data_IF_757018375646
#
_entry.id   IF_757018375646
#
_cell.length_a   1.000
_cell.length_b   1.000
_cell.length_c   1.000
_cell.angle_alpha   90.00
_cell.angle_beta   90.00
_cell.angle_gamma   90.00
#
_symmetry.space_group_name_H-M   'P 1'
#
loop_
_entity.id
_entity.type
_entity.pdbx_description
1 polymer ?
#
# COMPACT_ATOMS: atom_id res chain seq x y z
N UNK A 1 -8.62 -27.00 6.19
CA UNK A 1 -7.51 -25.58 6.46
C UNK A 1 -8.18 -24.52 6.61
N UNK A 2 -7.67 -23.73 7.56
CA UNK A 2 -8.07 -22.98 8.34
C UNK A 2 -8.31 -21.41 7.35
N UNK A 3 -9.68 -21.32 6.99
CA UNK A 3 -10.04 -20.18 6.08
C UNK A 3 -9.82 -18.70 6.18
N UNK A 4 -8.89 -18.78 7.71
CA UNK A 4 -8.98 -17.27 7.90
C UNK A 4 -7.00 -17.47 8.91
N UNK A 5 -6.33 -18.19 8.13
CA UNK A 5 -5.13 -18.31 8.51
C UNK A 5 -4.32 -17.30 8.24
N UNK A 6 -3.00 -16.89 9.07
CA UNK A 6 -1.88 -16.06 8.72
C UNK A 6 -1.61 -16.14 7.49
N UNK A 7 -1.22 -17.29 6.62
CA UNK A 7 -1.05 -17.51 5.11
C UNK A 7 -2.02 -17.02 4.60
N UNK A 8 -3.07 -17.49 4.41
CA UNK A 8 -4.14 -16.72 3.73
C UNK A 8 -4.13 -15.23 3.81
N UNK A 9 -4.03 -14.54 4.72
CA UNK A 9 -4.19 -13.24 5.41
C UNK A 9 -2.91 -12.61 4.46
N UNK A 10 -1.66 -13.46 4.51
CA UNK A 10 -0.59 -12.61 4.04
C UNK A 10 -0.54 -12.72 2.20
N UNK A 11 -0.87 -14.28 1.65
CA UNK A 11 -1.12 -13.97 0.48
C UNK A 11 -2.05 -13.56 -0.60
N UNK A 12 -3.36 -12.67 0.62
CA UNK A 12 -4.76 -11.63 0.04
C UNK A 12 -3.75 -10.54 -0.24
N UNK A 13 -2.54 -10.25 0.68
CA UNK A 13 -1.96 -8.60 0.49
C UNK A 13 -1.95 -8.56 -0.95
N UNK A 14 -1.95 -7.22 -1.27
CA UNK A 14 -1.09 -6.47 -2.84
C UNK A 14 0.30 -6.74 -2.67
N UNK A 15 0.37 -6.90 -4.19
CA UNK A 15 2.10 -7.01 -4.55
C UNK A 15 3.17 -6.12 -3.82
N UNK A 16 3.05 -4.71 -4.01
CA UNK A 16 4.06 -3.52 -3.65
C UNK A 16 4.02 -3.86 -2.03
N UNK A 17 2.63 -3.50 -1.15
CA UNK A 17 2.70 -3.85 -0.05
C UNK A 17 2.95 -4.91 0.77
N UNK A 18 3.06 -6.38 0.45
CA UNK A 18 3.71 -7.35 0.50
C UNK A 18 4.98 -7.15 0.61
N UNK A 19 5.80 -6.79 -0.50
CA UNK A 19 7.11 -6.54 -0.50
C UNK A 19 7.47 -5.52 0.56
N UNK A 20 7.05 -4.42 0.58
CA UNK A 20 7.41 -3.85 1.61
C UNK A 20 7.66 -3.94 3.21
N UNK A 21 5.80 -4.79 3.15
CA UNK A 21 5.72 -5.87 4.75
C UNK A 21 6.78 -6.97 5.28
N UNK A 22 7.17 -7.53 4.13
CA UNK A 22 8.31 -8.34 3.82
C UNK A 22 9.71 -7.90 4.22
N UNK A 23 10.04 -6.74 3.94
CA UNK A 23 10.97 -5.99 3.54
C UNK A 23 11.54 -5.41 5.55
N UNK A 24 10.12 -4.67 6.00
CA UNK A 24 10.15 -4.03 7.01
C UNK A 24 10.76 -5.27 8.11
N UNK A 25 9.57 -6.63 8.07
CA UNK A 25 9.85 -7.27 9.31
C UNK A 25 11.62 -8.18 8.78
N UNK A 26 11.88 -8.16 7.40
CA UNK A 26 13.40 -8.40 7.56
C UNK A 26 14.60 -7.97 8.17
N UNK A 27 14.30 -6.80 7.52
CA UNK A 27 14.75 -5.58 8.51
C UNK A 27 15.36 -5.84 9.84
N UNK A 28 13.71 -5.77 10.18
CA UNK A 28 13.80 -5.40 11.64
C UNK A 28 13.98 -6.72 12.44
N UNK A 29 13.86 -7.95 11.85
CA UNK A 29 14.57 -9.52 12.22
C UNK A 29 16.22 -9.27 12.11
N UNK A 30 16.89 -8.56 11.29
CA UNK A 30 18.54 -8.78 11.13
C UNK A 30 19.02 -8.18 12.07
N UNK A 31 18.38 -6.89 12.33
CA UNK A 31 18.51 -5.40 13.34
C UNK A 31 18.39 -6.84 15.06
N UNK A 32 17.13 -7.46 15.20
CA UNK A 32 17.15 -7.86 15.92
C UNK A 32 18.23 -8.90 16.75
N UNK A 33 18.55 -9.82 15.67
CA UNK A 33 19.60 -10.95 15.63
C UNK A 33 21.10 -10.11 15.93
N UNK A 34 21.24 -8.78 16.00
CA UNK A 34 22.41 -8.60 15.82
C UNK A 34 23.23 -8.46 14.43
N UNK A 35 22.78 -9.05 13.40
CA UNK A 35 23.67 -9.66 11.95
C UNK A 35 23.75 -8.23 11.14
N UNK A 36 22.73 -7.23 11.72
CA UNK A 36 23.00 -5.89 11.10
C UNK A 36 22.84 -4.43 12.33
N UNK A 37 23.79 -3.63 11.85
CA UNK A 37 23.78 -2.68 12.72
C UNK A 37 22.97 -1.47 12.25
N UNK A 38 21.95 -1.06 13.12
CA UNK A 38 21.14 0.35 12.66
C UNK A 38 21.73 1.30 12.16
N UNK A 39 22.90 1.63 12.54
CA UNK A 39 23.93 2.81 11.71
C UNK A 39 24.15 2.61 10.51
N UNK A 40 23.81 1.76 9.40
CA UNK A 40 24.21 1.14 8.33
C UNK A 40 22.87 1.95 7.38
N UNK A 41 21.19 1.88 8.37
CA UNK A 41 20.11 2.53 7.43
C UNK A 41 19.45 4.01 8.03
N UNK A 42 19.71 4.51 8.97
CA UNK A 42 19.83 5.57 9.08
C UNK A 42 20.24 6.86 8.15
N UNK A 43 19.38 7.21 7.75
CA UNK A 43 19.59 8.81 7.33
C UNK A 43 20.21 9.55 7.77
N UNK A 44 21.80 9.88 7.31
CA UNK A 44 22.76 10.97 7.52
C UNK A 44 23.15 11.49 6.11
N UNK A 45 22.43 12.75 6.13
CA UNK A 45 22.84 13.65 4.42
C UNK A 45 24.21 13.89 4.33
N UNK A 46 25.05 14.07 5.76
CA UNK A 46 26.30 14.32 5.53
C UNK A 46 27.29 13.32 4.95
N UNK A 47 26.62 11.92 5.06
CA UNK A 47 26.91 10.63 4.87
C UNK A 47 26.60 10.77 3.20
N UNK A 48 25.12 11.01 2.77
CA UNK A 48 25.15 10.91 1.58
C UNK A 48 25.96 11.96 0.65
N UNK A 49 25.72 12.63 1.29
CA UNK A 49 26.48 13.90 0.30
C UNK A 49 28.23 13.26 0.09
N UNK A 50 28.72 13.16 1.11
CA UNK A 50 30.01 13.48 0.88
C UNK A 50 30.73 11.75 0.39
N UNK A 51 29.63 10.71 0.88
CA UNK A 51 30.43 9.28 0.88
C UNK A 51 29.39 8.76 -0.63
N UNK A 52 28.78 9.36 -1.19
CA UNK A 52 27.54 8.93 -1.81
C UNK A 52 26.46 7.81 -1.37
N UNK A 53 26.64 7.43 -0.03
CA UNK A 53 25.19 6.26 0.04
C UNK A 53 23.88 6.67 0.15
N UNK A 54 23.05 6.76 -1.18
CA UNK A 54 22.00 6.75 -1.77
C UNK A 54 21.06 6.20 -1.36
N UNK A 55 21.58 4.66 -1.04
CA UNK A 55 20.47 3.90 -0.21
C UNK A 55 19.99 4.45 0.79
N UNK A 56 20.33 5.19 1.75
CA UNK A 56 19.74 5.31 2.90
C UNK A 56 18.86 6.25 2.80
N UNK A 57 18.74 7.11 1.45
CA UNK A 57 16.94 7.37 1.51
C UNK A 57 16.14 6.60 1.41
N UNK A 58 16.11 5.38 0.95
CA UNK A 58 15.11 4.31 0.76
C UNK A 58 15.03 3.43 1.80
N UNK A 59 16.27 3.17 2.65
CA UNK A 59 16.23 1.97 3.60
C UNK A 59 15.72 2.35 4.91
N UNK A 60 15.80 3.73 5.08
CA UNK A 60 16.18 4.63 6.75
C UNK A 60 13.83 4.23 6.57
N UNK A 61 13.46 4.33 5.66
CA UNK A 61 11.94 3.89 6.03
C UNK A 61 11.50 2.22 6.12
N UNK A 62 12.52 1.83 6.43
CA UNK A 62 12.06 -0.07 6.80
C UNK A 62 12.18 -0.30 7.96
N UNK A 63 13.13 0.33 8.92
CA UNK A 63 13.13 0.46 10.31
C UNK A 63 12.12 1.24 10.99
N UNK A 64 11.72 0.70 11.48
CA UNK A 64 10.90 1.55 12.37
C UNK A 64 10.85 1.12 13.95
N UNK A 65 11.20 0.44 14.24
CA UNK A 65 12.13 0.01 15.85
C UNK A 65 12.05 -1.62 15.73
N UNK A 66 12.28 -1.93 17.23
CA UNK A 66 12.71 -3.03 17.47
C UNK A 66 11.21 -3.89 17.42
N UNK A 67 11.16 -5.60 18.03
CA UNK A 67 9.84 -5.90 17.83
C UNK A 67 9.26 -5.11 19.34
N UNK A 68 8.63 -5.09 18.92
CA UNK A 68 7.18 -3.95 20.25
C UNK A 68 5.99 -4.31 19.83
N UNK A 69 4.79 -3.81 21.04
CA UNK A 69 3.73 -3.98 20.83
C UNK A 69 3.16 -2.32 19.21
N UNK A 70 4.14 -1.54 19.48
CA UNK A 70 3.84 0.08 18.35
C UNK A 70 4.56 -0.64 17.42
N UNK A 71 5.28 -1.61 17.08
CA UNK A 71 5.33 -2.01 15.63
C UNK A 71 4.46 -2.91 14.95
N UNK A 72 4.08 -3.78 16.39
CA UNK A 72 2.74 -4.46 15.64
C UNK A 72 1.53 -3.82 14.94
N UNK A 73 1.40 -2.68 15.96
CA UNK A 73 0.33 -1.60 15.37
C UNK A 73 0.94 -1.26 14.56
N UNK A 74 1.90 -0.66 13.99
CA UNK A 74 2.63 -0.20 12.20
C UNK A 74 2.45 -0.85 11.83
N UNK A 75 2.81 -2.31 11.61
CA UNK A 75 2.72 -2.88 10.89
C UNK A 75 1.02 -3.59 10.40
N UNK A 76 0.01 -3.37 11.14
CA UNK A 76 -1.16 -3.59 11.23
C UNK A 76 -1.97 -2.33 10.61
N UNK A 77 -1.78 -1.40 10.72
CA UNK A 77 -2.03 -0.09 10.48
C UNK A 77 -1.73 0.13 8.36
N UNK A 78 -0.10 -0.31 8.72
CA UNK A 78 -0.01 -0.13 7.23
C UNK A 78 0.07 -1.08 6.39
N UNK A 79 -0.40 -2.14 6.54
CA UNK A 79 -0.74 -3.47 5.71
C UNK A 79 -2.44 -3.35 5.55
N UNK A 80 -3.31 -2.42 6.05
CA UNK A 80 -4.71 -2.32 6.06
C UNK A 80 -4.63 -1.23 4.97
N UNK A 81 -4.27 0.12 5.18
CA UNK A 81 -4.47 1.17 4.72
C UNK A 81 -3.54 1.14 3.37
N UNK A 82 -2.09 0.73 3.19
CA UNK A 82 -1.75 0.37 2.49
C UNK A 82 -2.25 -0.59 1.16
N UNK A 83 -2.71 -1.19 1.41
CA UNK A 83 -3.58 -2.83 0.87
C UNK A 83 -4.82 -1.68 0.15
N UNK A 84 -5.25 -1.13 0.92
CA UNK A 84 -6.63 -0.51 0.84
C UNK A 84 -6.69 0.51 -0.36
N UNK A 85 -5.19 1.28 -0.34
CA UNK A 85 -4.55 2.50 -1.58
C UNK A 85 -4.69 1.50 -2.69
N UNK A 86 -3.46 0.45 -2.40
CA UNK A 86 -2.90 -0.25 -3.65
C UNK A 86 -4.43 -0.83 -4.69
N UNK A 87 -5.15 -1.47 -4.19
CA UNK A 87 -6.24 -1.89 -4.79
C UNK A 87 -7.45 -0.61 -5.12
N UNK A 88 -7.06 0.44 -5.14
CA UNK A 88 -8.28 1.58 -5.20
C UNK A 88 -8.08 2.02 -6.44
N UNK A 89 -8.96 2.54 -7.67
CA UNK A 89 -9.45 2.44 -8.77
C UNK A 89 -7.68 3.63 -9.17
N UNK A 90 -7.57 4.72 -8.20
CA UNK A 90 -6.93 5.76 -8.96
C UNK A 90 -5.50 4.75 -9.54
N UNK A 91 -4.84 3.83 -8.59
CA UNK A 91 -3.84 3.29 -9.04
C UNK A 91 -3.41 2.08 -10.07
N UNK A 92 -4.34 2.52 -10.98
CA UNK A 92 -4.65 1.86 -12.48
C UNK A 92 -3.55 0.88 -13.11
N UNK A 93 -2.55 1.61 -13.04
CA UNK A 93 -1.12 0.63 -13.54
C UNK A 93 -0.27 -0.25 -12.67
N UNK A 94 0.41 -1.40 -12.58
CA UNK A 94 0.77 -2.06 -11.45
C UNK A 94 1.88 -1.47 -10.81
N UNK A 95 2.81 -0.38 -11.46
CA UNK A 95 3.40 0.27 -10.65
C UNK A 95 3.59 1.45 -10.50
N UNK A 96 1.92 1.97 -10.35
CA UNK A 96 1.96 3.12 -9.80
C UNK A 96 1.30 3.27 -8.04
N UNK A 97 1.01 2.36 -7.55
CA UNK A 97 1.32 2.47 -6.04
C UNK A 97 2.93 2.50 -5.53
N UNK A 98 4.27 1.82 -6.22
CA UNK A 98 5.41 2.23 -6.16
C UNK A 98 5.63 3.44 -6.25
N UNK A 99 5.00 3.81 -7.28
CA UNK A 99 5.68 5.46 -7.58
C UNK A 99 4.77 6.16 -6.46
N UNK A 100 3.84 5.82 -6.14
CA UNK A 100 3.31 6.69 -4.87
C UNK A 100 4.12 6.59 -4.02
N UNK A 101 4.75 5.82 -3.08
CA UNK A 101 5.60 5.35 -2.35
C UNK A 101 6.80 6.27 -2.57
N UNK A 102 7.50 6.06 -3.33
CA UNK A 102 8.67 6.34 -3.81
C UNK A 102 9.00 8.20 -3.70
N UNK A 103 7.48 8.53 -4.83
CA UNK A 103 7.04 9.96 -4.47
C UNK A 103 7.32 10.43 -2.70
N UNK A 104 6.73 9.91 -1.90
CA UNK A 104 6.60 10.16 -0.68
C UNK A 104 8.21 9.95 0.46
N UNK A 105 8.46 8.63 0.00
CA UNK A 105 9.77 8.47 0.80
C UNK A 105 10.94 10.03 -0.02
N UNK A 106 10.93 10.27 -1.49
CA UNK A 106 11.69 11.28 -1.82
C UNK A 106 11.05 12.50 -1.40
N UNK A 107 10.09 13.09 -1.33
CA UNK A 107 9.23 14.11 -0.26
C UNK A 107 9.80 14.08 0.66
N UNK A 108 9.71 12.95 1.92
CA UNK A 108 9.89 12.98 3.11
C UNK A 108 11.36 13.14 3.42
N UNK A 109 12.35 12.68 2.78
CA UNK A 109 13.96 12.39 2.93
C UNK A 109 14.04 14.21 2.68
N UNK A 110 13.17 14.98 1.73
CA UNK A 110 13.45 16.45 1.66
C UNK A 110 12.93 17.23 2.57
N UNK A 111 12.07 17.08 2.99
CA UNK A 111 11.36 17.69 4.46
C UNK A 111 12.28 17.38 5.17
N UNK A 112 12.77 16.38 5.77
CA UNK A 112 13.77 15.58 6.79
C UNK A 112 15.18 16.72 6.81
N UNK A 113 15.98 16.95 5.62
CA UNK A 113 17.06 17.83 5.22
C UNK A 113 16.69 18.92 5.44
N UNK A 114 15.55 19.50 5.40
CA UNK A 114 15.11 21.22 5.60
C UNK A 114 14.52 21.17 7.38
N UNK A 115 14.34 20.65 7.72
CA UNK A 115 14.20 20.93 9.39
C UNK A 115 15.06 20.26 10.24
N UNK A 116 15.60 19.63 9.51
CA UNK A 116 17.26 19.16 10.55
C UNK A 116 18.03 18.95 9.88
N UNK A 117 18.77 20.07 9.20
CA UNK A 117 20.24 20.40 8.93
C UNK A 117 21.00 20.53 9.68
N UNK A 118 21.88 19.56 9.70
CA UNK A 118 22.26 19.04 8.21
C UNK A 118 22.49 17.68 8.56
N UNK A 119 21.78 17.17 9.13
CA UNK A 119 22.04 15.61 9.40
C UNK A 119 20.55 14.78 8.81
N UNK A 120 19.53 15.32 9.09
CA UNK A 120 17.87 14.74 8.84
C UNK A 120 17.80 14.12 9.43
N UNK A 121 16.52 13.75 9.83
CA UNK A 121 15.56 13.04 10.72
C UNK A 121 16.24 11.23 10.73
N UNK A 122 16.47 10.90 11.36
CA UNK A 122 17.13 9.49 11.44
C UNK A 122 16.47 8.16 10.65
N UNK A 123 15.09 7.93 11.17
CA UNK A 123 13.90 6.69 10.51
C UNK A 123 12.83 7.92 10.84
N UNK A 124 12.17 7.54 9.04
CA UNK A 124 10.99 8.55 8.60
C UNK A 124 9.67 7.22 8.18
N UNK A 125 9.88 6.05 8.70
CA UNK A 125 9.03 4.62 8.51
C UNK A 125 7.82 5.22 9.01
N UNK A 126 7.39 5.31 10.28
CA UNK A 126 5.98 6.14 10.64
C UNK A 126 5.43 7.41 10.02
N UNK A 127 6.68 8.47 9.53
CA UNK A 127 6.08 9.45 8.94
C UNK A 127 5.37 8.67 7.44
N UNK A 128 6.44 8.15 6.60
CA UNK A 128 5.60 6.82 5.49
C UNK A 128 3.95 6.88 5.94
N UNK A 129 4.33 5.66 7.00
CA UNK A 129 2.92 5.39 7.08
C UNK A 129 1.50 6.80 7.63
N UNK A 130 2.07 7.82 8.16
CA UNK A 130 1.01 8.64 8.22
C UNK A 130 1.15 9.24 6.85
N UNK A 131 1.66 9.60 6.11
CA UNK A 131 1.49 9.79 4.51
C UNK A 131 0.23 9.18 3.50
N UNK A 132 0.73 8.24 3.97
CA UNK A 132 -0.33 7.41 3.23
C UNK A 132 -1.76 7.12 3.85
N UNK A 133 -1.54 7.06 5.28
CA UNK A 133 -2.80 7.42 6.17
C UNK A 133 -3.82 8.42 5.82
N UNK A 134 -2.72 9.68 5.47
CA UNK A 134 -3.52 10.86 5.38
C UNK A 134 -4.14 10.82 3.91
N UNK A 135 -3.35 10.38 2.77
CA UNK A 135 -3.99 10.30 1.47
C UNK A 135 -5.14 9.42 1.56
N UNK A 136 -4.85 8.15 2.23
CA UNK A 136 -6.31 7.38 2.02
C UNK A 136 -7.43 8.06 3.15
N UNK A 137 -7.28 8.90 4.04
CA UNK A 137 -8.66 9.58 4.62
C UNK A 137 -8.69 10.65 3.93
N UNK A 138 -8.30 11.64 2.95
CA UNK A 138 -8.82 12.48 2.05
C UNK A 138 -9.68 11.81 0.85
N UNK A 139 -9.13 10.16 0.43
CA UNK A 139 -9.64 10.03 -0.45
C UNK A 139 -11.13 9.23 0.00
N UNK A 140 -11.38 8.29 1.51
CA UNK A 140 -12.40 7.43 1.61
C UNK A 140 -12.97 8.08 2.98
N UNK A 141 -13.26 9.83 2.87
CA UNK A 141 -13.29 10.95 3.86
C UNK A 141 -14.71 10.03 4.45
N UNK A 142 -15.70 9.35 4.00
CA UNK A 142 -16.89 8.76 4.81
C UNK A 142 -16.77 7.60 4.68
N UNK A 143 -15.68 7.05 4.42
CA UNK A 143 -15.75 5.33 5.39
C UNK A 143 -15.71 5.25 6.56
N UNK A 144 -16.23 4.23 6.95
CA UNK A 144 -15.94 4.07 8.77
C UNK A 144 -14.83 3.15 8.84
N UNK A 145 -13.54 3.27 9.60
CA UNK A 145 -12.83 2.82 9.76
C UNK A 145 -12.47 2.39 11.44
N UNK A 146 -12.53 0.89 11.18
CA UNK A 146 -12.34 0.19 13.10
C UNK A 146 -10.65 0.69 12.71
N UNK A 147 -10.23 1.25 14.26
CA UNK A 147 -8.62 1.69 14.67
C UNK A 147 -8.92 0.58 16.00
N UNK A 148 -8.43 -0.34 16.20
CA UNK A 148 -8.62 -1.20 17.33
C UNK A 148 -9.26 -1.38 17.91
N UNK A 149 -10.05 -0.54 18.73
CA UNK A 149 -10.91 -0.38 20.22
C UNK A 149 -12.45 0.96 19.68
N UNK A 150 -12.01 1.75 18.89
CA UNK A 150 -12.96 2.70 17.96
C UNK A 150 -13.39 2.65 16.50
N UNK A 151 -14.32 3.45 15.98
CA UNK A 151 -14.29 3.14 14.85
C UNK A 151 -14.80 4.75 14.84
N UNK A 152 -13.68 5.09 13.54
CA UNK A 152 -13.95 6.86 13.42
C UNK A 152 -14.32 6.35 11.89
N UNK A 153 -14.30 7.99 11.36
CA UNK A 153 -14.56 8.38 9.89
C UNK A 153 -13.70 8.49 9.28
N UNK A 154 -12.91 8.39 7.75
CA UNK A 154 -12.19 8.44 7.47
C UNK A 154 -11.22 9.65 7.50
N UNK A 155 -11.72 11.06 7.42
CA UNK A 155 -10.69 12.55 7.66
C UNK A 155 -10.59 12.70 9.11
N UNK A 156 -11.26 12.16 10.33
CA UNK A 156 -10.66 11.95 11.66
C UNK A 156 -9.71 11.13 12.04
N UNK A 157 -9.26 10.17 10.99
CA UNK A 157 -8.44 9.17 11.29
C UNK A 157 -6.83 9.25 11.37
N UNK A 158 -6.53 10.51 10.82
CA UNK A 158 -5.17 11.06 10.85
C UNK A 158 -4.89 11.90 12.62
N UNK A 159 -5.76 12.63 12.61
CA UNK A 159 -5.70 12.80 13.53
C UNK A 159 -6.40 12.14 15.20
N UNK A 160 -7.19 11.11 14.88
CA UNK A 160 -7.35 10.09 15.74
C UNK A 160 -5.73 9.40 16.23
N UNK A 161 -5.51 9.24 15.53
CA UNK A 161 -3.89 8.49 15.44
C UNK A 161 -2.83 9.40 15.79
N UNK A 162 -2.63 9.92 15.63
CA UNK A 162 -2.15 11.71 16.17
C UNK A 162 -2.46 11.41 17.87
N UNK A 163 -3.58 11.78 18.30
CA UNK A 163 -3.57 11.52 19.58
C UNK A 163 -3.71 9.91 20.42
N UNK A 164 -3.88 8.86 19.82
CA UNK A 164 -3.39 7.68 19.84
C UNK A 164 -1.55 7.76 20.15
N UNK A 165 -0.95 8.14 19.47
CA UNK A 165 0.64 8.59 19.16
C UNK A 165 0.95 9.24 20.20
N UNK A 166 0.19 10.29 20.45
CA UNK A 166 0.43 10.73 22.00
C UNK A 166 0.18 10.55 23.20
N UNK A 167 -0.75 9.56 23.20
CA UNK A 167 -0.84 8.71 24.47
C UNK A 167 0.60 7.16 24.77
N UNK A 168 0.54 6.84 23.51
CA UNK A 168 1.89 6.23 23.29
C UNK A 168 2.87 6.53 23.62
N UNK A 169 3.53 7.75 23.80
CA UNK A 169 4.63 8.19 23.99
C UNK A 169 5.51 8.89 22.74
N UNK A 170 4.92 8.42 21.37
CA UNK A 170 5.46 8.79 20.48
C UNK A 170 5.81 10.06 20.22
N UNK A 171 7.04 10.30 18.60
CA UNK A 171 7.48 11.58 18.33
C UNK A 171 6.30 12.16 17.56
N UNK A 172 5.33 13.09 18.07
CA UNK A 172 4.50 13.67 17.22
C UNK A 172 4.84 14.26 16.02
N UNK A 173 6.20 14.76 16.03
CA UNK A 173 6.92 15.58 15.17
C UNK A 173 7.05 15.01 13.58
N UNK A 174 6.97 13.84 13.95
CA UNK A 174 7.48 12.04 12.58
C UNK A 174 5.67 12.37 12.41
N UNK A 175 5.01 12.37 12.93
CA UNK A 175 3.52 12.24 12.71
C UNK A 175 3.05 13.58 11.61
N UNK A 176 3.54 14.63 11.97
CA UNK A 176 3.44 15.81 11.13
C UNK A 176 4.04 16.13 10.05
N UNK A 177 5.33 15.51 9.90
CA UNK A 177 5.77 15.68 8.76
C UNK A 177 5.30 14.45 7.67
N UNK A 178 4.82 13.17 8.03
CA UNK A 178 4.28 12.80 7.45
C UNK A 178 2.95 12.80 6.89
N UNK A 179 1.99 13.95 7.83
CA UNK A 179 0.94 14.56 7.19
C UNK A 179 0.64 15.56 6.29
N UNK A 180 2.24 16.37 6.44
CA UNK A 180 2.52 17.38 5.34
C UNK A 180 3.12 16.69 4.42
N UNK A 181 3.63 15.51 4.41
CA UNK A 181 3.96 14.88 3.06
C UNK A 181 2.79 14.23 2.20
N UNK A 182 1.91 13.50 2.91
CA UNK A 182 0.80 13.26 2.29
C UNK A 182 -0.43 14.61 1.96
N UNK A 183 -0.14 15.54 2.26
CA UNK A 183 -0.89 16.49 1.92
C UNK A 183 -0.60 16.92 0.42
N UNK A 184 0.37 17.95 0.35
CA UNK A 184 1.57 17.89 -0.17
C UNK A 184 1.23 16.92 -1.97
N UNK A 185 1.34 15.69 -1.63
CA UNK A 185 1.15 14.90 -2.48
C UNK A 185 0.04 15.01 -3.13
N UNK A 186 -1.56 15.14 -1.87
CA UNK A 186 -2.98 14.93 -2.65
C UNK A 186 -2.93 16.50 -3.22
N UNK A 187 -2.66 17.80 -2.90
CA UNK A 187 -2.72 18.76 -3.40
C UNK A 187 -2.23 18.91 -5.17
N UNK A 188 -0.99 18.25 -5.31
CA UNK A 188 -0.45 18.16 -6.33
C UNK A 188 -1.37 17.24 -7.32
N UNK A 189 -1.92 15.78 -6.62
CA UNK A 189 -2.63 14.49 -7.34
C UNK A 189 -3.97 15.15 -7.99
N UNK A 190 -4.50 16.00 -6.89
CA UNK A 190 -6.01 16.13 -6.93
C UNK A 190 -6.47 17.08 -7.03
N UNK A 191 -6.15 17.98 -6.19
CA UNK A 191 -6.41 19.40 -6.26
C UNK A 191 -6.06 20.40 -7.35
N UNK A 192 -4.74 20.14 -8.15
CA UNK A 192 -4.27 21.33 -8.77
C UNK A 192 -5.21 20.50 -9.72
N UNK A 193 -5.22 19.44 -10.50
CA UNK A 193 -6.01 19.41 -11.52
C UNK A 193 -7.52 19.37 -11.85
N UNK A 194 -8.01 19.15 -10.77
CA UNK A 194 -9.36 19.88 -10.09
C UNK A 194 -9.97 21.47 -10.89
N UNK A 195 -8.85 22.18 -10.26
CA UNK A 195 -8.85 23.90 -10.33
C UNK A 195 -8.21 24.28 -11.98
N UNK A 196 -7.94 23.03 -12.90
CA UNK A 196 -7.22 23.34 -13.96
C UNK A 196 -6.02 23.56 -14.16
N UNK A 197 -5.46 23.14 -13.37
CA UNK A 197 -3.86 23.29 -13.12
C UNK A 197 -3.13 22.03 -13.89
N UNK A 198 -1.91 21.79 -14.06
CA UNK A 198 -1.38 20.35 -14.93
C UNK A 198 -1.33 19.16 -14.27
N UNK A 199 -1.75 18.21 -14.83
CA UNK A 199 -1.63 17.05 -14.82
C UNK A 199 -0.36 16.56 -14.17
N UNK A 200 0.43 16.53 -13.55
CA UNK A 200 1.66 16.49 -13.55
C UNK A 200 2.15 14.89 -12.95
N UNK A 201 1.26 14.64 -12.08
CA UNK A 201 1.10 13.48 -10.96
C UNK A 201 0.64 11.96 -12.01
N UNK A 202 -0.56 12.07 -12.93
CA UNK A 202 -1.55 11.59 -13.56
C UNK A 202 -0.90 10.30 -14.42
N UNK A 203 0.46 10.39 -15.17
CA UNK A 203 1.18 9.17 -15.61
C UNK A 203 2.06 8.90 -14.77
N UNK A 204 2.06 7.06 -14.98
CA UNK A 204 3.19 6.66 -14.18
C UNK A 204 4.48 6.50 -14.56
N UNK A 205 5.52 6.66 -14.63
CA UNK A 205 6.57 6.96 -15.39
C UNK A 205 6.69 5.14 -15.87
N UNK A 206 6.77 4.59 -16.95
CA UNK A 206 7.05 3.10 -17.34
C UNK A 206 8.19 2.41 -16.71
N UNK A 207 9.18 2.61 -16.13
CA UNK A 207 10.17 2.20 -15.29
C UNK A 207 9.62 1.31 -14.14
N UNK A 208 8.40 2.10 -13.65
CA UNK A 208 8.01 1.71 -12.21
C UNK A 208 6.99 0.65 -12.53
N UNK A 209 6.49 -0.06 -13.60
CA UNK A 209 5.51 -0.39 -14.43
C UNK A 209 6.37 -1.77 -15.11
N UNK A 210 7.38 -1.19 -15.29
CA UNK A 210 8.49 -2.41 -15.54
C UNK A 210 9.10 -3.21 -14.57
N UNK A 211 9.32 -2.94 -13.46
CA UNK A 211 10.45 -3.06 -12.52
C UNK A 211 8.82 -3.92 -11.76
N UNK A 212 7.74 -3.79 -11.60
CA UNK A 212 6.83 -4.55 -11.40
C UNK A 212 6.54 -5.53 -12.04
N UNK A 213 5.85 -5.40 -13.21
CA UNK A 213 5.54 -6.91 -14.02
C UNK A 213 6.79 -7.77 -13.86
N UNK A 214 8.52 -6.94 -14.23
CA UNK A 214 9.01 -8.32 -13.39
C UNK A 214 9.15 -9.13 -12.49
N UNK A 215 9.01 -8.28 -11.03
CA UNK A 215 8.28 -9.03 -10.24
C UNK A 215 7.59 -9.79 -9.88
N UNK A 216 6.37 -9.16 -10.92
CA UNK A 216 5.02 -10.49 -10.77
C UNK A 216 6.30 -11.65 -11.35
N UNK A 217 6.37 -11.27 -12.90
CA UNK A 217 6.90 -12.49 -13.13
C UNK A 217 7.79 -13.22 -12.61
N UNK A 218 8.93 -12.82 -12.09
CA UNK A 218 9.52 -13.35 -11.33
C UNK A 218 8.67 -14.30 -10.46
N UNK A 219 7.83 -13.95 -9.69
CA UNK A 219 7.17 -14.41 -8.56
C UNK A 219 6.69 -15.69 -9.17
N UNK A 220 5.33 -15.54 -9.96
CA UNK A 220 5.12 -16.50 -11.41
C UNK A 220 5.82 -17.64 -11.66
N UNK A 221 7.48 -17.35 -11.65
CA UNK A 221 8.28 -18.59 -12.64
C UNK A 221 8.57 -18.99 -11.56
N UNK A 222 8.77 -18.19 -10.20
CA UNK A 222 9.38 -19.64 -9.01
C UNK A 222 7.98 -20.49 -8.11
N UNK A 223 6.99 -20.34 -8.78
CA UNK A 223 6.26 -21.51 -8.46
C UNK A 223 5.57 -21.09 -7.13
N UNK A 224 5.51 -19.59 -6.59
CA UNK A 224 4.73 -19.09 -5.90
C UNK A 224 3.22 -18.49 -6.22
N UNK A 225 2.33 -19.83 -7.02
CA UNK A 225 1.34 -20.02 -7.12
C UNK A 225 0.56 -19.18 -5.92
N UNK A 226 -0.59 -18.28 -6.78
CA UNK A 226 -1.61 -18.12 -5.81
C UNK A 226 -2.39 -19.08 -6.05
N UNK A 227 -2.37 -20.49 -5.70
CA UNK A 227 -3.36 -21.21 -5.61
C UNK A 227 -4.68 -21.07 -4.71
N UNK A 228 -5.32 -19.65 -4.45
CA UNK A 228 -6.57 -19.48 -3.87
C UNK A 228 -7.55 -18.78 -4.92
N UNK A 229 -7.20 -18.57 -6.45
CA UNK A 229 -8.53 -18.25 -7.04
C UNK A 229 -9.37 -19.71 -7.31
N UNK A 230 -9.44 -20.36 -6.80
CA UNK A 230 -10.39 -21.36 -6.73
C UNK A 230 -11.66 -20.97 -5.49
N UNK A 231 -11.59 -20.13 -5.10
CA UNK A 231 -13.00 -19.48 -3.94
C UNK A 231 -13.29 -18.18 -4.56
N UNK A 232 -14.38 -18.32 -5.97
CA UNK A 232 -14.86 -17.21 -6.35
C UNK A 232 -14.76 -16.55 -7.52
N UNK A 233 -15.84 -16.34 -8.27
CA UNK A 233 -16.54 -16.51 -9.56
C UNK A 233 -15.75 -17.59 -10.60
N UNK A 234 -16.40 -18.63 -10.78
CA UNK A 234 -16.42 -19.02 -12.27
C UNK A 234 -17.13 -18.34 -12.73
N UNK A 235 -16.70 -17.46 -13.91
CA UNK A 235 -17.91 -16.87 -14.81
C UNK A 235 -18.44 -18.11 -15.45
N UNK A 236 -19.18 -18.55 -15.19
CA UNK A 236 -20.20 -18.81 -16.31
C UNK A 236 -20.60 -18.36 -17.08
N UNK A 237 -19.89 -18.02 -18.04
CA UNK A 237 -20.25 -17.16 -19.78
C UNK A 237 -18.93 -17.19 -20.37
N UNK A 238 -18.23 -18.44 -21.01
CA UNK A 238 -17.38 -18.55 -22.10
C UNK A 238 -18.13 -19.72 -22.87
N UNK A 239 -18.93 -19.21 -23.79
CA UNK A 239 -19.25 -19.82 -24.83
C UNK A 239 -18.71 -20.84 -25.12
N UNK A 240 -19.08 -22.38 -25.37
CA UNK A 240 -18.26 -23.53 -25.97
C UNK A 240 -18.43 -22.90 -27.30
N UNK A 241 -17.66 -23.18 -27.76
CA UNK A 241 -16.87 -23.28 -29.51
C UNK A 241 -17.53 -25.05 -29.36
N UNK A 242 -18.80 -25.03 -29.89
CA UNK A 242 -18.80 -26.43 -30.19
C UNK A 242 -18.76 -26.59 -31.99
N UNK A 243 -17.29 -27.50 -31.75
CA UNK A 243 -17.18 -28.32 -33.33
C UNK A 243 -18.05 -29.14 -33.62
N UNK A 244 -18.97 -28.90 -34.84
CA UNK A 244 -19.57 -29.24 -35.26
C UNK A 244 -19.27 -30.78 -35.82
N UNK A 245 -19.91 -31.75 -35.26
CA UNK A 245 -19.71 -32.97 -36.46
C UNK A 245 -20.95 -34.17 -35.42
N UNK A 246 -22.05 -34.06 -36.10
CA UNK A 246 -22.62 -35.71 -35.90
C UNK A 246 -23.87 -35.94 -35.01
N UNK A 247 -25.06 -35.28 -35.45
CA UNK A 247 -25.93 -36.92 -34.81
C UNK A 247 -26.68 -36.61 -33.69
N UNK A 248 -27.59 -35.76 -33.81
CA UNK A 248 -28.95 -36.33 -33.20
C UNK A 248 -30.01 -34.86 -32.11
N UNK A 249 -31.07 -35.09 -33.24
CA UNK A 249 -32.10 -34.20 -33.03
C UNK A 249 -32.13 -34.00 -31.27
N UNK A 250 -32.09 -32.78 -30.32
CA UNK A 250 -32.69 -32.92 -29.31
C UNK A 250 -33.30 -31.08 -29.13
N UNK A 251 -34.43 -31.29 -29.41
CA UNK A 251 -35.57 -29.95 -29.16
C UNK A 251 -35.91 -29.56 -27.89
N UNK A 252 -34.75 -28.32 -27.46
CA UNK A 252 -35.15 -28.10 -25.82
C UNK A 252 -35.91 -26.87 -25.81
N UNK A 253 -37.22 -27.27 -25.52
CA UNK A 253 -38.78 -27.21 -25.28
C UNK A 253 -38.45 -25.51 -24.44
N UNK A 254 -38.49 -24.25 -25.25
CA UNK A 254 -38.61 -23.04 -24.38
C UNK A 254 -39.79 -22.98 -24.53
N UNK A 255 -40.25 -22.96 -23.05
CA UNK A 255 -41.99 -22.35 -22.42
C UNK A 255 -41.76 -20.58 -22.05
N UNK A 256 -42.53 -20.01 -22.69
CA UNK A 256 -42.61 -18.81 -22.79
C UNK A 256 -43.59 -18.63 -21.46
N UNK A 257 -42.85 -17.73 -20.21
CA UNK A 257 -43.84 -17.92 -18.96
C UNK A 257 -45.00 -16.82 -19.43
N UNK A 258 -45.93 -16.56 -19.49
CA UNK A 258 -47.43 -15.85 -19.33
C UNK A 258 -47.61 -14.95 -17.83
N UNK A 259 -47.45 -13.73 -17.54
CA UNK A 259 -47.60 -12.81 -16.58
C UNK A 259 -49.23 -12.86 -16.71
N UNK A 260 -49.88 -13.37 -15.84
CA UNK A 260 -51.45 -12.72 -15.34
C UNK A 260 -51.50 -11.54 -14.28
N UNK A 261 -52.59 -10.67 -15.10
CA UNK A 261 -52.81 -9.56 -13.96
C UNK A 261 -53.16 -9.22 -12.90
N UNK A 262 -53.25 -8.27 -12.31
CA UNK A 262 -54.23 -7.48 -11.41
C UNK A 262 -55.68 -7.95 -11.64
N UNK A 263 -55.95 -8.21 -10.63
CA UNK A 263 -57.68 -8.08 -10.23
C UNK A 263 -57.51 -7.66 -8.97
#
# INVERSE_FOLDING_TARGET
MDISGPEVWYNNLPNVTKYVITLIFLVTLLITCNLLNVVYILLDWNLIYYKYHIWRIFLNFLYVGKFSLSWVFFMSLFAQFSSSLEKNAIFTSPGSYLYFITIQCTFLSLISILFYWPRGYPFLGNSLLFAIIYYWSRREAWSHVSIYFFTVKGYQLPFALIFLHLIMGQSLWVDIMGLLSGHVYYFFREILPREGGPNLLDKTPKIFDKIMLKLQEFRLNNGIRNNFQRYGYTNINNSRSTNNNNGTNRRVFIGRGVRLGDS
#
